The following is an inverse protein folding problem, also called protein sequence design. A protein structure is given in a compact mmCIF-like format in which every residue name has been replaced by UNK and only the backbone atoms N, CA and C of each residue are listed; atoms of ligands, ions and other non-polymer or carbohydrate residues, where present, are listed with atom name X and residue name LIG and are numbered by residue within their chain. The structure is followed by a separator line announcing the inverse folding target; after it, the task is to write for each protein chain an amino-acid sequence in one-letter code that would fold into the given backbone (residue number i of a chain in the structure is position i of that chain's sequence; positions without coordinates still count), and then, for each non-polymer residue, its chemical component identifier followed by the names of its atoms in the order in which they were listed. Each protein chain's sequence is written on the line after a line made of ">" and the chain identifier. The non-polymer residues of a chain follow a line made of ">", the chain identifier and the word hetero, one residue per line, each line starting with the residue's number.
data_IF_901461304794
#
_entry.id   IF_901461304794
#
_cell.length_a   1.000
_cell.length_b   1.000
_cell.length_c   1.000
_cell.angle_alpha   90.00
_cell.angle_beta   90.00
_cell.angle_gamma   90.00
#
_symmetry.space_group_name_H-M   'P 1'
#
loop_
_entity.id
_entity.type
_entity.pdbx_description
1 polymer ?
#
# COMPACT_ATOMS: atom_id res chain seq x y z
N UNK A 1 6.45 15.95 47.04
CA UNK A 1 5.72 16.12 45.92
C UNK A 1 6.03 16.71 44.60
N UNK A 2 7.19 16.20 43.73
CA UNK A 2 7.16 16.52 42.44
C UNK A 2 6.93 15.58 41.24
N UNK A 3 5.89 15.76 40.44
CA UNK A 3 5.32 15.31 40.06
C UNK A 3 5.64 14.93 38.54
N UNK A 4 6.44 13.76 38.22
CA UNK A 4 7.17 13.50 37.11
C UNK A 4 6.39 13.35 36.24
N UNK A 5 5.35 14.12 35.70
CA UNK A 5 4.82 14.23 34.30
C UNK A 5 5.86 13.74 33.47
N UNK A 6 6.16 12.52 32.85
CA UNK A 6 6.54 12.22 31.46
C UNK A 6 5.85 12.48 30.51
N UNK A 7 6.07 13.84 29.98
CA UNK A 7 5.32 14.96 28.73
C UNK A 7 5.84 13.17 27.92
N UNK A 8 5.46 12.60 27.49
CA UNK A 8 5.31 11.59 25.93
C UNK A 8 4.96 12.71 24.76
N UNK A 9 6.52 13.24 24.24
CA UNK A 9 6.78 13.46 22.97
C UNK A 9 5.75 13.01 22.18
N UNK A 10 4.95 14.04 21.45
CA UNK A 10 3.91 13.23 19.94
C UNK A 10 5.02 12.76 19.23
N UNK A 11 4.72 10.96 19.45
CA UNK A 11 5.65 10.62 18.60
C UNK A 11 5.59 10.93 17.52
N UNK A 12 6.48 11.30 16.29
CA UNK A 12 6.35 12.12 14.85
C UNK A 12 5.56 10.58 14.43
N UNK A 13 4.29 10.99 14.16
CA UNK A 13 3.62 9.68 12.80
C UNK A 13 4.46 10.38 11.54
N UNK A 14 5.66 9.52 11.41
CA UNK A 14 6.42 9.78 10.45
C UNK A 14 5.32 8.83 9.15
N UNK A 15 3.82 9.40 8.76
CA UNK A 15 2.89 8.57 8.06
C UNK A 15 3.47 9.91 6.80
N UNK A 16 4.40 10.48 6.88
CA UNK A 16 4.78 11.55 5.27
C UNK A 16 5.55 10.85 4.28
N UNK A 17 5.46 9.18 4.12
CA UNK A 17 6.14 9.09 2.96
C UNK A 17 5.74 9.68 1.81
N UNK A 18 6.58 11.02 1.00
CA UNK A 18 6.89 11.28 0.27
C UNK A 18 5.68 11.24 -1.18
N UNK A 19 5.32 10.51 -1.25
CA UNK A 19 4.96 9.23 -2.57
C UNK A 19 3.53 9.39 -1.96
N UNK A 20 2.89 8.99 -3.56
CA UNK A 20 1.38 8.52 -3.56
C UNK A 20 1.19 7.66 -2.34
N UNK A 21 -0.28 7.69 -1.67
CA UNK A 21 -0.64 6.78 -0.97
C UNK A 21 -0.79 5.24 -1.90
N UNK A 22 -1.21 4.15 -1.10
CA UNK A 22 -1.54 3.05 -2.12
C UNK A 22 -2.85 3.51 -2.98
N UNK A 23 -3.92 3.68 -2.41
CA UNK A 23 -4.93 4.34 -2.77
C UNK A 23 -4.39 5.28 -3.97
N UNK A 24 -4.21 5.72 -4.31
CA UNK A 24 -3.45 7.05 -5.07
C UNK A 24 -2.77 6.31 -6.24
N UNK A 25 -2.04 5.42 -6.10
CA UNK A 25 -1.55 4.66 -7.20
C UNK A 25 -2.11 3.28 -7.38
N UNK A 26 -3.04 3.19 -6.84
CA UNK A 26 -4.55 2.02 -7.61
C UNK A 26 -4.76 2.95 -8.33
N UNK A 27 -5.66 4.01 -7.81
CA UNK A 27 -6.22 4.95 -9.14
C UNK A 27 -5.77 5.61 -10.04
N UNK A 28 -4.13 5.50 -10.14
CA UNK A 28 -3.54 5.82 -11.44
C UNK A 28 -3.13 4.27 -12.51
N UNK A 29 -3.38 3.47 -11.78
CA UNK A 29 -3.73 2.08 -12.63
C UNK A 29 -4.71 1.98 -13.06
N UNK A 30 -5.88 2.92 -12.99
CA UNK A 30 -7.07 2.64 -13.55
C UNK A 30 -7.59 1.18 -13.89
N UNK A 31 -7.95 0.83 -12.67
CA UNK A 31 -8.66 -0.34 -11.82
C UNK A 31 -9.77 -0.67 -12.77
N UNK A 32 -10.06 -1.93 -13.70
CA UNK A 32 -11.58 -2.27 -14.15
C UNK A 32 -12.78 -2.57 -13.01
N UNK A 33 -13.79 -1.70 -13.39
CA UNK A 33 -14.79 -2.04 -12.72
C UNK A 33 -15.74 -3.40 -12.59
N UNK A 34 -15.98 -3.90 -11.87
CA UNK A 34 -17.02 -5.23 -11.08
C UNK A 34 -18.37 -4.71 -11.89
N UNK A 35 -19.23 -5.22 -12.93
CA UNK A 35 -20.32 -4.90 -13.28
C UNK A 35 -21.50 -5.61 -12.59
N UNK A 36 -21.03 -6.31 -12.15
CA UNK A 36 -21.79 -7.61 -11.21
C UNK A 36 -21.85 -8.78 -12.30
N UNK A 37 -21.16 -9.08 -12.41
CA UNK A 37 -21.29 -10.09 -13.76
C UNK A 37 -21.98 -11.87 -13.64
N UNK A 38 -22.76 -12.08 -13.62
CA UNK A 38 -23.11 -13.31 -13.24
C UNK A 38 -22.37 -14.45 -13.66
N UNK A 39 -21.81 -14.27 -14.63
CA UNK A 39 -20.83 -15.34 -15.57
C UNK A 39 -19.48 -15.78 -14.14
N UNK A 40 -19.09 -16.55 -13.77
CA UNK A 40 -18.33 -17.33 -12.89
C UNK A 40 -16.45 -16.86 -13.77
N UNK A 41 -16.24 -17.22 -15.47
CA UNK A 41 -15.16 -16.52 -16.00
C UNK A 41 -14.67 -14.78 -15.95
N UNK A 42 -16.42 -14.06 -16.36
CA UNK A 42 -15.91 -12.92 -15.82
C UNK A 42 -15.94 -12.35 -14.85
N UNK A 43 -16.06 -12.77 -13.43
CA UNK A 43 -15.67 -12.37 -12.33
C UNK A 43 -14.54 -12.87 -12.17
N UNK A 44 -13.96 -13.59 -12.72
CA UNK A 44 -12.80 -14.66 -12.36
C UNK A 44 -11.47 -13.82 -12.84
N UNK A 45 -12.08 -13.21 -14.37
CA UNK A 45 -10.89 -12.36 -15.42
C UNK A 45 -10.81 -11.30 -14.39
N UNK A 46 -11.94 -10.36 -14.06
CA UNK A 46 -12.17 -9.49 -13.66
C UNK A 46 -11.09 -9.40 -12.17
N UNK A 47 -11.41 -10.13 -11.24
CA UNK A 47 -10.59 -10.23 -10.55
C UNK A 47 -8.97 -10.46 -10.47
N UNK A 48 -8.77 -11.55 -11.07
CA UNK A 48 -6.95 -11.01 -11.53
C UNK A 48 -6.27 -10.50 -12.27
N UNK A 49 -7.33 -9.44 -12.87
CA UNK A 49 -6.77 -7.87 -13.17
C UNK A 49 -6.44 -7.28 -11.81
N UNK A 50 -7.48 -7.02 -11.49
CA UNK A 50 -7.54 -6.69 -9.67
C UNK A 50 -6.53 -6.73 -8.59
N UNK A 51 -6.33 -8.29 -8.88
CA UNK A 51 -5.27 -8.70 -7.90
C UNK A 51 -3.48 -8.72 -8.52
N UNK A 52 -4.04 -8.14 -9.85
CA UNK A 52 -2.37 -7.79 -10.89
C UNK A 52 -2.14 -6.76 -10.49
N UNK A 53 -2.75 -5.67 -10.25
CA UNK A 53 -2.90 -3.92 -9.81
C UNK A 53 -1.93 -4.31 -8.44
N UNK A 54 -2.55 -4.83 -7.43
CA UNK A 54 -2.20 -4.93 -5.76
C UNK A 54 -0.68 -5.47 -6.10
N UNK A 55 -0.41 -6.88 -6.75
CA UNK A 55 0.99 -7.30 -6.81
C UNK A 55 1.80 -6.56 -6.98
N UNK A 56 1.22 -5.53 -8.64
CA UNK A 56 2.49 -4.16 -9.15
C UNK A 56 2.66 -3.26 -8.22
N UNK A 57 1.67 -2.62 -7.12
CA UNK A 57 1.90 -2.20 -6.52
C UNK A 57 2.61 -2.10 -5.09
N UNK A 58 2.87 -3.71 -4.69
CA UNK A 58 3.16 -3.91 -3.68
C UNK A 58 5.12 -4.39 -3.74
N UNK A 59 5.44 -4.53 -5.57
CA UNK A 59 6.45 -4.76 -5.91
C UNK A 59 6.73 -3.30 -6.02
N UNK A 60 6.57 -2.64 -5.96
CA UNK A 60 7.09 -1.17 -5.92
C UNK A 60 7.58 -0.37 -4.75
N UNK A 61 6.78 -1.37 -3.56
CA UNK A 61 7.04 -1.02 -1.97
C UNK A 61 8.40 -2.05 -1.40
N UNK A 62 8.40 -3.44 -1.80
CA UNK A 62 9.14 -4.39 -1.35
C UNK A 62 10.57 -3.72 -2.20
N UNK A 63 10.58 -3.63 -3.71
CA UNK A 63 11.76 -2.83 -4.08
C UNK A 63 12.54 -1.87 -3.19
N UNK A 64 11.73 -1.47 -2.17
CA UNK A 64 12.79 0.00 -1.16
C UNK A 64 13.18 -1.19 0.07
N UNK A 65 13.05 -2.82 -0.43
CA UNK A 65 14.39 -3.29 0.71
C UNK A 65 15.41 -1.97 0.88
N UNK A 66 16.09 -1.97 2.36
CA UNK A 66 16.97 -1.23 2.66
C UNK A 66 17.83 -1.64 2.17
N UNK A 67 18.63 -0.90 1.57
CA UNK A 67 20.17 -1.13 0.72
C UNK A 67 21.47 -1.49 2.07
N UNK A 68 20.57 -1.87 3.39
CA UNK A 68 21.30 -2.47 3.97
C UNK A 68 22.00 -4.08 4.06
N UNK A 69 21.18 -5.09 2.77
CA UNK A 69 21.33 -6.27 3.14
C UNK A 69 22.30 -6.58 1.99
N UNK A 70 22.24 -6.43 1.15
CA UNK A 70 23.80 -6.26 -0.07
C UNK A 70 24.89 -5.65 0.42
N UNK A 71 25.31 -5.81 1.65
CA UNK A 71 26.29 -5.25 2.18
C UNK A 71 27.25 -6.39 3.11
N UNK A 72 26.99 -7.79 2.81
CA UNK A 72 27.50 -9.11 3.28
C UNK A 72 28.63 -9.58 2.04
#
# INVERSE_FOLDING_TARGET
>A
MQGLAQALAPVPQEHGHGGPSIMERFKRMAPPSFKGESQPLLAESWMREVVKIFHTIRCAEEDKGSPATYML
#
